data_IF_529038567230
#
_entry.id   IF_529038567230
#
_cell.length_a   1.000
_cell.length_b   1.000
_cell.length_c   1.000
_cell.angle_alpha   90.00
_cell.angle_beta   90.00
_cell.angle_gamma   90.00
#
_symmetry.space_group_name_H-M   'P 1'
#
loop_
_entity.id
_entity.type
_entity.pdbx_description
1 polymer ?
#
# COMPACT_ATOMS: atom_id res chain seq x y z
N UNK A 1 9.24 8.59 -20.08
CA UNK A 1 9.85 7.54 -20.71
C UNK A 1 8.42 7.10 -21.92
N UNK A 2 8.85 6.12 -22.85
CA UNK A 2 8.09 5.95 -23.51
C UNK A 2 7.27 4.56 -22.89
N UNK A 3 5.98 4.50 -23.58
CA UNK A 3 4.61 3.47 -22.87
C UNK A 3 5.00 2.37 -22.88
N UNK A 4 6.23 1.66 -23.69
CA UNK A 4 6.94 0.31 -23.55
C UNK A 4 7.88 0.05 -22.54
N UNK A 5 8.94 1.11 -22.45
CA UNK A 5 9.22 1.24 -21.45
C UNK A 5 8.84 1.13 -19.85
N UNK A 6 7.80 2.06 -19.77
CA UNK A 6 6.96 2.27 -17.97
C UNK A 6 6.16 1.05 -18.17
N UNK A 7 5.31 -0.02 -19.45
CA UNK A 7 4.87 -1.47 -19.00
C UNK A 7 6.47 -2.15 -18.81
N UNK A 8 7.05 -2.21 -19.44
CA UNK A 8 8.04 -3.48 -19.57
C UNK A 8 8.53 -3.27 -17.45
N UNK A 9 9.05 -2.38 -16.97
CA UNK A 9 9.38 -2.08 -15.35
C UNK A 9 8.06 -2.46 -14.36
N UNK A 10 6.70 -1.99 -15.13
CA UNK A 10 5.12 -2.71 -14.06
C UNK A 10 5.42 -3.86 -14.13
N UNK A 11 5.64 -4.82 -15.43
CA UNK A 11 5.38 -6.02 -15.35
C UNK A 11 6.49 -6.76 -14.67
N UNK A 12 7.99 -6.32 -14.76
CA UNK A 12 8.97 -6.88 -14.34
C UNK A 12 8.87 -6.72 -12.74
N UNK A 13 8.40 -5.67 -11.92
CA UNK A 13 8.19 -5.49 -10.36
C UNK A 13 6.66 -5.84 -9.98
N UNK A 14 5.65 -5.42 -10.57
CA UNK A 14 4.36 -5.34 -9.94
C UNK A 14 3.81 -6.84 -8.70
N UNK A 15 4.33 -8.16 -9.29
CA UNK A 15 3.96 -9.22 -8.65
C UNK A 15 4.64 -8.83 -7.31
N UNK A 16 6.22 -8.55 -7.29
CA UNK A 16 6.93 -8.90 -6.06
C UNK A 16 5.94 -6.97 -5.22
N UNK A 17 5.95 -6.30 -5.78
CA UNK A 17 5.46 -4.99 -4.77
C UNK A 17 3.70 -5.89 -3.92
N UNK A 18 2.90 -6.54 -5.28
CA UNK A 18 1.96 -7.03 -4.35
C UNK A 18 2.18 -7.92 -3.47
N UNK A 19 2.99 -8.47 -3.56
CA UNK A 19 3.06 -9.90 -2.48
C UNK A 19 3.89 -8.94 -1.17
N UNK A 20 4.41 -8.48 -1.28
CA UNK A 20 5.41 -7.78 -0.44
C UNK A 20 4.06 -6.83 1.12
N UNK A 21 3.30 -5.86 -0.19
CA UNK A 21 2.33 -5.35 0.50
C UNK A 21 1.17 -6.20 0.94
N UNK A 22 1.23 -7.51 0.82
CA UNK A 22 0.40 -8.79 1.25
C UNK A 22 -1.22 -8.35 0.29
N UNK A 23 -1.01 -8.24 -1.06
CA UNK A 23 -2.09 -7.64 -1.54
C UNK A 23 -3.06 -9.18 -2.44
N UNK A 24 -2.10 -10.29 -2.24
CA UNK A 24 -2.38 -11.19 -3.00
C UNK A 24 -3.76 -11.60 -3.66
N UNK A 25 -4.55 -11.51 -2.74
CA UNK A 25 -6.01 -11.91 -2.78
C UNK A 25 -6.62 -10.68 -3.62
N UNK A 26 -6.07 -9.84 -4.34
CA UNK A 26 -6.33 -8.70 -5.11
C UNK A 26 -6.27 -9.09 -6.88
N UNK A 27 -7.25 -9.24 -7.35
CA UNK A 27 -6.73 -8.77 -8.91
C UNK A 27 -6.55 -7.93 -9.29
N UNK A 28 -5.40 -7.45 -9.77
CA UNK A 28 -5.08 -5.98 -10.09
C UNK A 28 -4.07 -6.22 -11.51
N UNK A 29 -5.06 -4.52 -12.13
CA UNK A 29 -4.86 -4.56 -13.51
C UNK A 29 -4.18 -3.42 -13.86
N UNK A 30 -3.72 -3.20 -14.66
CA UNK A 30 -2.44 -2.19 -15.00
C UNK A 30 -2.45 -1.61 -16.08
N UNK A 31 -2.95 -0.01 -16.27
CA UNK A 31 -3.39 0.17 -17.91
C UNK A 31 -2.23 1.58 -17.73
N UNK A 32 -1.92 1.84 -19.31
CA UNK A 32 -1.27 3.14 -19.40
C UNK A 32 -2.25 4.02 -19.92
N UNK A 33 -2.24 5.45 -19.81
CA UNK A 33 -2.99 5.88 -20.50
C UNK A 33 -2.16 7.81 -20.08
N UNK A 34 -2.97 8.68 -20.72
CA UNK A 34 -2.88 10.18 -20.66
C UNK A 34 -3.87 11.09 -19.71
N UNK A 35 -3.78 11.17 -18.22
CA UNK A 35 -4.59 11.69 -17.46
C UNK A 35 -5.13 12.96 -17.59
N UNK A 36 -6.00 13.43 -17.60
CA UNK A 36 -6.39 15.25 -18.06
C UNK A 36 -6.19 15.97 -16.68
N UNK A 37 -6.58 15.60 -15.26
CA UNK A 37 -6.11 16.21 -14.06
C UNK A 37 -5.09 16.48 -13.65
N UNK A 38 -3.81 16.02 -14.23
CA UNK A 38 -2.98 16.78 -14.21
C UNK A 38 -1.81 15.57 -12.67
N UNK A 39 -2.88 14.35 -12.62
CA UNK A 39 -1.93 13.21 -11.76
C UNK A 39 -1.52 12.82 -12.94
N UNK A 40 -0.51 11.99 -11.81
CA UNK A 40 0.36 11.07 -12.58
C UNK A 40 -0.19 9.53 -12.51
N UNK A 41 -0.91 8.95 -11.63
CA UNK A 41 -1.58 7.99 -11.93
C UNK A 41 -3.03 7.86 -10.92
N UNK A 42 -4.24 7.04 -11.34
CA UNK A 42 -5.14 6.80 -10.17
C UNK A 42 -5.27 4.93 -10.41
N UNK A 43 -5.93 4.88 -8.69
CA UNK A 43 -6.51 3.84 -8.62
C UNK A 43 -7.84 3.72 -8.81
N UNK A 44 -8.47 2.93 -8.75
CA UNK A 44 -9.62 2.06 -8.97
C UNK A 44 -10.14 0.68 -8.07
N UNK A 45 -10.56 0.73 -6.96
CA UNK A 45 -10.66 -0.44 -6.03
C UNK A 45 -12.32 -0.58 -5.98
N UNK A 46 -12.22 -2.17 -6.87
CA UNK A 46 -14.15 -2.33 -6.56
C UNK A 46 -14.80 -2.74 -5.19
N UNK A 47 -15.60 -2.51 -4.97
CA UNK A 47 -16.12 -2.33 -3.44
C UNK A 47 -16.76 -4.04 -2.86
N UNK A 48 -16.18 -4.71 -3.99
CA UNK A 48 -15.55 -6.33 -3.40
C UNK A 48 -14.90 -6.75 -2.86
N UNK A 49 -13.62 -6.11 -2.70
CA UNK A 49 -12.54 -5.99 -2.42
C UNK A 49 -11.82 -7.20 -3.32
N UNK A 50 -12.31 -8.00 -4.25
CA UNK A 50 -11.21 -8.96 -5.24
C UNK A 50 -10.71 -8.04 -5.80
N UNK A 51 -11.15 -6.81 -6.41
CA UNK A 51 -10.39 -6.04 -8.06
C UNK A 51 -9.87 -5.01 -7.97
N UNK A 52 -8.50 -4.32 -8.16
CA UNK A 52 -8.17 -2.65 -8.32
C UNK A 52 -7.84 -2.78 -9.88
N UNK A 53 -8.00 -2.01 -10.49
CA UNK A 53 -7.25 -1.11 -11.41
C UNK A 53 -6.61 0.44 -11.16
N UNK A 54 -5.27 0.24 -11.75
CA UNK A 54 -4.48 1.14 -11.84
C UNK A 54 -4.35 1.70 -12.86
N UNK A 55 -4.23 2.96 -13.48
CA UNK A 55 -3.71 3.49 -14.73
C UNK A 55 -2.75 5.00 -14.39
N UNK A 56 -1.83 4.72 -15.01
CA UNK A 56 -0.41 5.40 -15.13
C UNK A 56 -0.36 6.33 -16.06
N UNK A 57 -0.17 7.47 -16.15
CA UNK A 57 0.61 8.60 -16.86
C UNK A 57 1.80 8.31 -17.15
N UNK A 58 1.84 7.61 -18.16
CA UNK A 58 3.16 7.24 -18.83
C UNK A 58 4.26 8.63 -19.22
N UNK A 59 3.26 9.43 -19.75
CA UNK A 59 3.76 10.58 -20.41
C UNK A 59 4.69 11.46 -19.02
N UNK A 60 4.20 11.05 -17.85
CA UNK A 60 4.62 12.10 -16.56
C UNK A 60 5.32 10.97 -15.85
N UNK A 61 6.03 10.12 -15.88
CA UNK A 61 7.34 9.21 -15.54
C UNK A 61 8.72 9.75 -16.51
N UNK A 62 9.33 10.05 -15.26
CA UNK A 62 10.68 10.14 -15.73
C UNK A 62 11.86 9.45 -15.81
N UNK A 63 11.63 8.45 -14.58
CA UNK A 63 12.63 7.48 -14.59
C UNK A 63 12.26 6.24 -13.64
N UNK A 64 12.71 5.25 -14.16
CA UNK A 64 12.45 3.73 -13.44
C UNK A 64 11.98 4.12 -11.96
N UNK A 65 12.85 4.98 -11.25
CA UNK A 65 12.68 5.24 -9.60
C UNK A 65 10.99 6.19 -9.78
N UNK A 66 10.55 6.97 -10.74
CA UNK A 66 9.63 7.17 -10.51
C UNK A 66 8.05 6.65 -11.02
N UNK A 67 8.55 6.05 -12.10
CA UNK A 67 6.96 4.81 -12.02
C UNK A 67 7.04 3.33 -10.96
N UNK A 68 8.13 3.07 -10.14
CA UNK A 68 8.00 2.14 -9.22
C UNK A 68 7.55 3.05 -8.17
N UNK A 69 7.48 4.40 -7.94
CA UNK A 69 7.03 5.40 -6.47
C UNK A 69 5.31 5.51 -6.70
N UNK A 70 5.38 5.61 -8.08
CA UNK A 70 4.28 5.78 -8.36
C UNK A 70 3.26 4.72 -8.23
N UNK A 71 3.99 3.62 -8.60
CA UNK A 71 3.08 1.80 -8.38
C UNK A 71 2.69 1.73 -6.91
N UNK A 72 3.97 1.93 -6.04
CA UNK A 72 4.14 2.07 -5.10
C UNK A 72 2.73 2.77 -4.35
N UNK A 73 2.44 3.92 -4.65
CA UNK A 73 1.50 4.67 -3.71
C UNK A 73 0.28 4.35 -4.42
N UNK A 74 0.07 3.98 -5.94
CA UNK A 74 -1.21 3.23 -6.24
C UNK A 74 -1.63 1.83 -5.60
N UNK A 75 -0.47 1.14 -5.58
CA UNK A 75 -0.49 -0.25 -4.26
C UNK A 75 -1.14 0.12 -3.10
N UNK A 76 -0.90 1.37 -2.54
CA UNK A 76 -1.14 1.39 -1.03
C UNK A 76 -2.56 2.17 -0.85
N UNK A 77 -3.23 2.69 -1.84
CA UNK A 77 -4.60 2.89 -2.10
C UNK A 77 -5.08 1.47 -2.01
N UNK A 78 -5.00 0.67 -2.46
CA UNK A 78 -5.67 -0.52 -2.44
C UNK A 78 -5.35 -1.50 -0.97
N UNK A 79 -4.34 -1.24 -0.43
CA UNK A 79 -4.41 -1.43 1.38
C UNK A 79 -4.77 -0.72 2.02
N UNK A 80 -5.72 0.26 2.05
CA UNK A 80 -6.67 1.31 2.65
C UNK A 80 -8.25 0.89 1.97
N UNK A 81 -8.36 0.37 0.55
CA UNK A 81 -9.76 0.06 0.20
C UNK A 81 -10.05 -0.10 1.56
N UNK A 82 -9.97 -1.11 2.23
CA UNK A 82 -11.56 -1.73 3.50
C UNK A 82 -11.72 -0.14 4.36
N UNK A 83 -10.91 0.60 5.06
CA UNK A 83 -10.99 1.58 5.78
C UNK A 83 -11.86 2.43 4.48
N UNK A 84 -11.82 3.00 3.15
CA UNK A 84 -12.71 3.62 2.17
C UNK A 84 -14.10 3.33 2.53
N UNK A 85 -14.10 1.80 2.20
CA UNK A 85 -15.54 1.50 2.35
C UNK A 85 -15.86 1.51 3.81
N UNK A 86 -15.29 1.36 4.65
CA UNK A 86 -15.92 1.21 5.93
C UNK A 86 -16.52 2.64 6.52
N UNK A 87 -15.36 3.71 5.66
CA UNK A 87 -16.11 5.02 5.87
C UNK A 87 -17.48 5.16 5.11
N UNK A 88 -17.77 4.89 3.55
CA UNK A 88 -18.30 5.15 2.82
C UNK A 88 -19.92 4.79 3.57
N UNK A 89 -19.48 3.06 4.23
CA UNK A 89 -20.47 2.17 4.53
C UNK A 89 -21.17 3.35 5.94
N UNK A 90 -20.42 3.88 6.34
CA UNK A 90 -20.80 4.78 7.77
C UNK A 90 -21.82 6.15 7.61
N UNK A 91 -21.59 6.42 6.21
CA UNK A 91 -21.92 7.44 5.89
C UNK A 91 -23.61 7.93 6.39
N UNK A 92 -24.60 6.99 6.00
CA UNK A 92 -25.90 7.10 6.21
C UNK A 92 -26.26 6.81 7.58
N UNK A 93 -25.20 6.87 8.37
CA UNK A 93 -25.67 6.47 9.99
C UNK A 93 -24.98 8.06 10.60
N UNK A 94 -24.61 9.06 9.71
CA UNK A 94 -24.01 10.81 10.47
C UNK A 94 -24.75 10.95 9.55
N UNK A 95 -26.06 11.49 10.53
CA UNK A 95 -27.40 12.73 10.06
C UNK A 95 -26.49 13.98 10.27
N UNK A 96 -25.25 14.19 10.91
CA UNK A 96 -24.90 16.08 11.03
C UNK A 96 -24.00 16.28 9.98
N UNK A 97 -24.18 17.04 8.73
CA UNK A 97 -22.93 16.68 7.50
C UNK A 97 -21.46 17.74 8.22
N UNK A 98 -21.67 18.13 8.93
CA UNK A 98 -20.50 19.22 9.52
C UNK A 98 -19.61 17.71 10.15
N UNK A 99 -20.25 17.01 11.11
CA UNK A 99 -19.76 16.00 11.40
C UNK A 99 -18.93 15.04 10.78
N UNK A 100 -19.29 14.66 9.75
CA UNK A 100 -19.55 13.92 8.29
C UNK A 100 -18.25 14.80 7.74
N UNK A 101 -17.78 16.30 7.30
CA UNK A 101 -17.25 16.63 6.62
C UNK A 101 -15.70 16.93 7.48
N UNK A 102 -16.12 17.20 8.90
CA UNK A 102 -15.16 16.74 9.64
C UNK A 102 -14.14 15.69 9.53
N UNK A 103 -14.95 14.60 9.49
CA UNK A 103 -14.69 12.84 9.97
C UNK A 103 -14.09 12.39 8.35
N UNK A 104 -14.40 13.34 7.22
CA UNK A 104 -13.98 12.87 6.11
C UNK A 104 -12.35 13.43 5.88
N UNK A 105 -12.57 14.88 6.51
CA UNK A 105 -11.30 15.45 6.60
C UNK A 105 -10.21 14.96 7.31
N UNK A 106 -10.67 14.25 8.49
CA UNK A 106 -9.51 13.37 9.37
C UNK A 106 -9.22 12.21 8.65
N UNK A 107 -10.65 11.22 7.85
CA UNK A 107 -9.60 10.27 7.21
C UNK A 107 -8.94 10.62 6.37
N UNK A 108 -9.43 11.29 5.40
CA UNK A 108 -8.09 11.83 4.10
C UNK A 108 -7.02 11.90 4.90
N UNK A 109 -6.46 12.54 5.49
CA UNK A 109 -5.28 13.43 6.57
C UNK A 109 -4.64 12.34 7.21
N UNK A 110 -5.23 11.27 7.23
CA UNK A 110 -4.79 9.92 8.19
C UNK A 110 -4.26 9.07 7.53
N UNK A 111 -5.09 8.63 6.13
CA UNK A 111 -4.80 7.59 5.36
C UNK A 111 -3.66 8.32 4.82
N UNK A 112 -3.55 9.53 4.02
CA UNK A 112 -2.35 10.38 3.45
C UNK A 112 -1.40 9.96 4.47
N UNK A 113 -0.73 10.37 5.67
CA UNK A 113 0.08 9.97 6.73
C UNK A 113 0.49 8.88 6.69
N UNK A 114 -0.30 7.54 6.72
CA UNK A 114 -0.05 6.47 6.83
C UNK A 114 0.37 6.06 5.67
N UNK A 115 -0.12 6.10 4.64
CA UNK A 115 0.12 6.15 3.08
C UNK A 115 2.20 6.17 3.24
N UNK A 116 2.26 7.65 3.59
CA UNK A 116 3.20 7.81 3.22
C UNK A 116 4.53 7.64 4.23
N UNK A 117 4.23 7.24 5.53
CA UNK A 117 4.85 6.61 6.72
C UNK A 117 5.18 5.16 6.17
N UNK A 118 4.05 4.13 5.08
CA UNK A 118 4.11 2.81 4.85
C UNK A 118 5.34 2.78 3.54
N UNK A 119 5.20 3.68 2.82
CA UNK A 119 5.82 4.08 1.13
C UNK A 119 7.75 4.44 2.07
N UNK A 120 7.63 5.28 3.07
CA UNK A 120 9.13 5.27 3.38
C UNK A 120 9.88 4.06 3.83
N UNK A 121 8.91 3.52 4.93
CA UNK A 121 8.94 2.04 5.67
C UNK A 121 9.71 0.85 4.38
N UNK A 122 8.80 1.15 2.95
CA UNK A 122 9.40 0.03 2.15
C UNK A 122 10.40 0.74 1.48
N UNK A 123 10.48 2.31 1.42
CA UNK A 123 11.75 2.84 0.61
C UNK A 123 13.02 2.68 1.47
N UNK A 124 12.78 2.64 2.66
CA UNK A 124 14.07 2.71 3.49
C UNK A 124 14.10 1.93 4.70
N UNK A 125 13.06 1.25 5.09
CA UNK A 125 12.83 0.37 6.39
C UNK A 125 13.19 -1.31 5.63
N UNK A 126 12.98 -1.62 4.51
CA UNK A 126 14.01 -3.08 4.00
C UNK A 126 14.52 -2.75 3.56
N UNK A 127 16.19 -3.05 3.25
CA UNK A 127 16.85 -3.91 2.56
C UNK A 127 16.07 -4.56 1.55
N UNK A 128 14.87 -4.45 1.28
CA UNK A 128 14.29 -5.82 0.03
C UNK A 128 14.32 -4.47 -1.05
N UNK A 129 15.50 -5.22 -1.96
CA UNK A 129 15.67 -4.50 -3.41
C UNK A 129 14.37 -5.57 -4.29
N UNK A 130 13.41 -4.20 -4.49
CA UNK A 130 12.19 -4.56 -5.36
C UNK A 130 12.46 -5.69 -6.80
N UNK A 131 12.15 -7.05 -7.10
CA UNK A 131 13.11 -7.07 -8.11
C UNK A 131 14.03 -8.49 -7.99
N UNK A 132 14.43 -8.61 -6.93
CA UNK A 132 15.39 -9.96 -7.14
C UNK A 132 14.90 -10.47 -5.86
N UNK A 133 14.51 -12.13 -5.98
CA UNK A 133 14.65 -13.16 -5.12
C UNK A 133 15.70 -14.27 -5.97
N UNK A 134 16.48 -14.00 -6.14
CA UNK A 134 16.89 -15.95 -6.55
C UNK A 134 17.76 -16.53 -5.47
N UNK A 135 17.65 -16.20 -3.98
CA UNK A 135 18.51 -16.79 -2.98
C UNK A 135 18.18 -15.98 -1.83
N UNK A 136 17.69 -15.00 -1.27
CA UNK A 136 17.42 -14.42 0.15
C UNK A 136 16.64 -15.42 1.07
N UNK A 137 16.71 -16.45 1.69
CA UNK A 137 16.27 -16.69 2.81
C UNK A 137 16.10 -15.75 3.79
N UNK A 138 15.69 -14.50 4.24
CA UNK A 138 15.40 -14.11 5.17
C UNK A 138 15.28 -15.24 6.81
N UNK A 139 16.44 -15.11 7.52
CA UNK A 139 16.16 -15.68 8.98
C UNK A 139 14.91 -15.34 9.14
N UNK A 140 14.37 -16.36 9.51
CA UNK A 140 13.09 -16.39 10.04
C UNK A 140 13.20 -16.05 11.24
N UNK A 141 13.40 -14.76 11.75
CA UNK A 141 13.36 -13.67 12.93
C UNK A 141 11.97 -13.48 13.39
N UNK A 142 11.10 -14.45 13.83
CA UNK A 142 10.18 -14.51 14.46
C UNK A 142 10.25 -13.40 15.21
N UNK A 143 9.43 -12.63 15.11
CA UNK A 143 9.46 -10.50 16.01
C UNK A 143 8.52 -11.35 17.32
N UNK A 144 7.96 -12.50 17.38
CA UNK A 144 7.62 -13.35 18.35
C UNK A 144 8.13 -14.36 19.11
N UNK A 145 9.29 -14.91 19.09
CA UNK A 145 9.64 -15.75 19.18
C UNK A 145 9.72 -15.68 20.50
N UNK A 146 9.51 -16.59 21.65
CA UNK A 146 9.12 -16.48 22.88
C UNK A 146 10.26 -15.62 23.65
N UNK A 147 9.59 -14.03 24.41
CA UNK A 147 10.45 -13.36 25.43
C UNK A 147 10.75 -14.74 26.31
N UNK A 148 12.08 -14.58 26.83
CA UNK A 148 12.62 -15.16 27.70
C UNK A 148 11.78 -15.31 28.80
N UNK A 149 11.61 -16.70 29.40
CA UNK A 149 11.01 -16.16 30.78
C UNK A 149 11.50 -15.90 31.85
N UNK A 150 10.70 -14.54 32.08
CA UNK A 150 11.31 -14.13 33.46
C UNK A 150 11.28 -14.83 34.27
N UNK A 151 12.51 -15.42 35.38
CA UNK A 151 12.14 -16.37 36.30
C UNK A 151 11.07 -15.66 36.96
N UNK A 152 9.97 -16.23 37.50
CA UNK A 152 9.07 -15.93 39.02
C UNK A 152 10.07 -16.13 39.59
N UNK A 153 10.80 -15.19 40.30
CA UNK A 153 11.49 -14.64 41.77
C UNK A 153 10.52 -14.95 43.10
N UNK A 154 11.13 -16.40 43.69
CA UNK A 154 11.10 -16.89 45.25
C UNK A 154 9.90 -16.74 45.50
N UNK A 155 9.24 -17.71 46.12
CA UNK A 155 8.23 -17.73 46.59
C UNK A 155 8.56 -16.64 48.46
N UNK A 156 7.81 -15.81 48.51
CA UNK A 156 7.71 -15.32 50.02
C UNK A 156 7.25 -16.82 51.14
N UNK A 157 7.80 -17.00 51.62
CA UNK A 157 6.71 -18.06 52.57
C UNK A 157 6.69 -17.03 53.97
N UNK A 158 5.38 -17.33 55.14
CA UNK A 158 5.40 -16.20 55.51
C UNK A 158 5.68 -15.90 56.56
#
# INVERSE_FOLDING_TARGET
>A
MDKSEVKRIIDEHIRFMVWDMQLQKWEIETTLDVLEDGDHAVCVADHSYSRASITIDYTRCKDEADVLSTLRHELSHILHAPFDTYRRSIRHLVQDDGAWEAMEHVYKTAAEQTRTAIENMLRYGYGIMPGKRADYVAPSVNPYAEEPEIPHGGAITP
#
